data_IF_085494569733
#
_entry.id   IF_085494569733
#
_cell.length_a   1.000
_cell.length_b   1.000
_cell.length_c   1.000
_cell.angle_alpha   90.00
_cell.angle_beta   90.00
_cell.angle_gamma   90.00
#
_symmetry.space_group_name_H-M   'P 1'
#
loop_
_entity.id
_entity.type
_entity.pdbx_description
1 polymer ?
#
# COMPACT_ATOMS: atom_id res chain seq x y z
N UNK A 1 -7.69 -4.70 22.47
CA UNK A 1 -6.72 -5.51 21.54
C UNK A 1 -6.84 -4.91 20.17
N UNK A 2 -5.46 -4.78 19.59
CA UNK A 2 -5.03 -4.10 18.06
C UNK A 2 -5.52 -4.89 17.16
N UNK A 3 -6.05 -4.41 16.23
CA UNK A 3 -6.59 -5.24 15.10
C UNK A 3 -5.53 -4.92 13.76
N UNK A 4 -5.54 -5.73 12.76
CA UNK A 4 -4.75 -5.68 12.12
C UNK A 4 -4.83 -5.50 10.53
N UNK A 5 -4.93 -5.11 9.39
CA UNK A 5 -5.40 -4.79 8.02
C UNK A 5 -4.15 -4.91 6.96
N UNK A 6 -4.34 -6.15 6.11
CA UNK A 6 -3.41 -5.72 4.79
C UNK A 6 -3.89 -4.90 4.09
N UNK A 7 -3.28 -4.40 3.14
CA UNK A 7 -4.23 -3.39 2.32
C UNK A 7 -3.46 -3.97 0.85
N UNK A 8 -3.81 -4.66 -0.16
CA UNK A 8 -2.92 -5.17 -1.77
C UNK A 8 -2.67 -4.26 -2.37
N UNK A 9 -1.99 -4.36 -3.32
CA UNK A 9 -1.29 -3.34 -4.36
C UNK A 9 -2.58 -3.31 -5.28
N UNK A 10 -2.06 -2.57 -6.18
CA UNK A 10 -3.09 -2.28 -7.97
C UNK A 10 -3.08 -3.65 -8.58
N UNK A 11 -4.44 -3.22 -9.35
CA UNK A 11 -4.45 -4.83 -9.92
C UNK A 11 -4.27 -6.15 -9.13
N UNK A 12 -4.60 -6.49 -8.07
CA UNK A 12 -4.05 -7.54 -6.89
C UNK A 12 -5.40 -7.67 -6.81
N UNK A 13 -5.35 -8.72 -4.69
CA UNK A 13 -6.57 -8.74 -4.28
C UNK A 13 -6.09 -9.60 -2.89
N UNK A 14 -7.31 -9.67 -2.04
CA UNK A 14 -7.35 -10.28 -0.91
C UNK A 14 -6.56 -11.67 -1.51
N UNK A 15 -6.25 -12.32 -1.54
CA UNK A 15 -5.76 -13.91 -2.06
C UNK A 15 -4.67 -13.82 -2.55
N UNK A 16 -4.12 -12.75 -2.77
CA UNK A 16 -2.45 -12.66 -3.12
C UNK A 16 -1.81 -13.38 -2.29
N UNK A 17 -0.45 -13.93 -3.09
CA UNK A 17 0.14 -14.68 -2.49
C UNK A 17 1.27 -14.27 -0.90
N UNK A 18 1.29 -13.20 -1.45
CA UNK A 18 1.68 -11.89 -0.06
C UNK A 18 0.54 -11.78 0.88
N UNK A 19 -0.79 -11.47 0.75
CA UNK A 19 -1.96 -11.41 1.62
C UNK A 19 -2.25 -12.87 2.05
N UNK A 20 -2.33 -13.73 1.34
CA UNK A 20 -2.01 -15.69 2.10
C UNK A 20 -1.13 -15.71 2.65
N UNK A 21 0.07 -15.70 2.62
CA UNK A 21 1.21 -15.77 3.89
C UNK A 21 0.93 -15.15 5.01
N UNK A 22 0.62 -13.48 4.77
CA UNK A 22 0.67 -13.02 5.83
C UNK A 22 -0.90 -13.67 6.83
N UNK A 23 -1.78 -13.83 5.88
CA UNK A 23 -3.03 -14.48 6.62
C UNK A 23 -2.74 -15.72 7.62
N UNK A 24 -1.91 -16.65 7.31
CA UNK A 24 -1.62 -18.05 7.51
C UNK A 24 -0.81 -17.71 8.60
N UNK A 25 0.16 -16.64 8.84
CA UNK A 25 1.15 -16.01 9.64
C UNK A 25 -0.15 -15.72 10.99
N UNK A 26 -0.90 -15.14 10.53
CA UNK A 26 -1.32 -14.48 11.76
C UNK A 26 -2.22 -15.31 12.27
N UNK A 27 -2.81 -15.98 11.68
CA UNK A 27 -3.78 -17.12 12.00
C UNK A 27 -3.23 -18.30 13.14
N UNK A 28 -2.14 -18.49 12.87
CA UNK A 28 -0.76 -19.30 13.52
C UNK A 28 -0.82 -18.76 14.85
N UNK A 29 -0.45 -17.75 14.96
CA UNK A 29 -0.44 -16.33 15.67
C UNK A 29 -1.80 -16.75 17.12
N UNK A 30 -2.65 -16.88 16.42
CA UNK A 30 -4.29 -16.28 16.65
C UNK A 30 -4.63 -15.28 16.77
N UNK A 31 -4.71 -14.97 16.03
CA UNK A 31 -4.69 -13.30 15.23
C UNK A 31 -5.29 -13.11 14.18
N UNK A 32 -6.77 -12.32 14.12
CA UNK A 32 -7.12 -12.28 13.05
C UNK A 32 -6.32 -10.92 12.59
N UNK A 33 -6.29 -11.44 10.49
CA UNK A 33 -5.98 -10.43 9.58
C UNK A 33 -7.04 -10.17 8.87
N UNK A 34 -7.11 -8.86 8.90
CA UNK A 34 -8.04 -8.42 7.74
C UNK A 34 -7.58 -8.07 6.80
N UNK A 35 -8.43 -8.39 5.78
CA UNK A 35 -7.81 -8.21 3.96
C UNK A 35 -8.86 -7.48 3.16
N UNK A 36 -9.33 -6.24 3.29
CA UNK A 36 -10.60 -5.60 2.76
C UNK A 36 -10.08 -5.49 0.97
N UNK A 37 -11.28 -6.33 0.11
CA UNK A 37 -10.83 -6.37 -1.13
C UNK A 37 -10.80 -4.38 -1.73
N UNK A 38 -9.66 -4.20 -1.83
CA UNK A 38 -9.76 -2.23 -2.19
C UNK A 38 -10.04 -1.52 -3.38
N UNK A 39 -10.62 -3.12 -4.72
CA UNK A 39 -11.22 -2.36 -5.55
C UNK A 39 -12.47 -2.54 -5.65
N UNK A 40 -13.32 -2.28 -4.60
CA UNK A 40 -14.24 -2.34 -4.42
C UNK A 40 -15.90 -2.88 -5.58
N UNK A 41 -16.38 -2.41 -6.27
CA UNK A 41 -17.52 -3.08 -6.92
C UNK A 41 -17.11 -2.96 -8.77
N UNK A 42 -16.09 -2.00 -8.36
CA UNK A 42 -15.43 -1.65 -10.12
C UNK A 42 -13.91 -1.38 -10.44
N UNK A 43 -12.52 -2.31 -10.38
CA UNK A 43 -12.11 -1.74 -11.20
C UNK A 43 -11.56 -0.71 -11.76
N UNK A 44 -12.57 -0.48 -13.47
CA UNK A 44 -12.25 0.54 -14.38
C UNK A 44 -12.72 1.67 -13.57
N UNK A 45 -13.19 2.35 -12.47
CA UNK A 45 -13.86 3.40 -12.04
C UNK A 45 -13.28 3.55 -10.64
N UNK A 46 -12.25 2.69 -10.07
CA UNK A 46 -11.79 2.86 -8.64
C UNK A 46 -10.90 4.00 -9.23
N UNK A 47 -10.84 4.59 -7.84
CA UNK A 47 -10.17 5.94 -7.76
C UNK A 47 -9.17 5.52 -6.19
N UNK A 48 -7.83 6.33 -5.72
CA UNK A 48 -7.21 6.11 -4.60
C UNK A 48 -8.52 6.69 -3.66
N UNK A 49 -9.41 8.10 -3.52
CA UNK A 49 -10.49 8.40 -2.78
C UNK A 49 -11.34 6.94 -2.31
N UNK A 50 -11.82 6.28 -3.12
CA UNK A 50 -12.77 5.19 -3.07
C UNK A 50 -12.00 3.89 -2.48
N UNK A 51 -10.55 3.47 -2.61
CA UNK A 51 -10.04 3.21 -1.98
C UNK A 51 -9.84 3.25 -0.61
N UNK A 52 -9.66 4.55 0.24
CA UNK A 52 -9.47 5.14 1.29
C UNK A 52 -10.62 5.08 1.69
N UNK A 53 -11.84 5.35 0.99
CA UNK A 53 -13.03 5.28 1.85
C UNK A 53 -13.33 3.67 1.89
N UNK A 54 -12.89 3.26 1.56
CA UNK A 54 -13.02 1.08 1.83
C UNK A 54 -12.27 1.22 3.49
N UNK A 55 -11.31 1.66 3.16
CA UNK A 55 -10.40 1.59 4.55
C UNK A 55 -11.05 2.52 6.07
N UNK A 56 -11.15 3.54 5.57
CA UNK A 56 -12.41 4.64 6.16
C UNK A 56 -13.32 3.46 7.31
N UNK A 57 -14.02 3.35 6.37
CA UNK A 57 -15.37 2.76 6.38
C UNK A 57 -15.52 1.76 7.65
N UNK A 58 -14.00 0.37 7.43
CA UNK A 58 -13.74 -0.38 8.09
C UNK A 58 -13.23 0.18 9.43
N UNK A 59 -12.24 1.20 9.69
CA UNK A 59 -11.76 1.86 10.80
C UNK A 59 -12.40 2.06 11.19
N UNK A 60 -14.22 2.54 10.98
CA UNK A 60 -14.81 3.04 11.65
C UNK A 60 -15.58 2.25 12.30
N UNK A 61 -15.86 0.77 11.76
CA UNK A 61 -16.69 -0.28 12.57
C UNK A 61 -15.57 -0.86 13.43
N UNK A 62 -14.47 -0.47 13.31
CA UNK A 62 -13.63 -1.47 14.73
C UNK A 62 -13.43 0.16 15.83
N UNK A 63 -14.60 0.65 15.84
CA UNK A 63 -14.88 1.52 17.15
C UNK A 63 -13.37 2.48 17.90
N UNK A 64 -12.68 2.94 17.44
CA UNK A 64 -11.32 3.12 17.88
C UNK A 64 -10.60 2.43 18.07
N UNK A 65 -10.34 1.20 18.34
CA UNK A 65 -9.21 -0.02 18.45
C UNK A 65 -8.25 1.03 17.74
N UNK A 66 -7.25 0.35 18.17
CA UNK A 66 -6.05 0.26 17.75
C UNK A 66 -5.57 -0.51 17.02
N UNK A 67 -5.06 0.15 15.10
CA UNK A 67 -4.83 -0.44 14.19
C UNK A 67 -3.18 -0.17 13.50
N UNK A 68 -2.88 -1.73 13.93
CA UNK A 68 -2.05 -1.76 12.50
C UNK A 68 -2.20 -2.19 11.04
N UNK A 69 -1.17 -1.25 9.63
CA UNK A 69 -1.72 -1.62 8.72
C UNK A 69 -0.40 -2.06 8.18
N UNK A 70 -0.80 -3.20 6.88
CA UNK A 70 0.49 -4.02 6.17
C UNK A 70 0.21 -3.65 5.00
N UNK A 71 0.89 -3.10 4.27
CA UNK A 71 0.28 -2.27 3.03
C UNK A 71 1.39 -2.82 1.96
N UNK A 72 1.33 -3.68 0.91
CA UNK A 72 2.26 -3.76 0.14
C UNK A 72 1.86 -2.48 -1.81
N UNK A 73 2.81 -2.23 -2.16
CA UNK A 73 2.78 -0.78 -3.32
C UNK A 73 1.68 -0.32 -3.27
N UNK A 74 0.67 -0.25 -3.40
CA UNK A 74 -0.50 0.92 -3.69
C UNK A 74 -0.77 0.52 -2.46
N UNK A 75 -0.99 -0.76 -2.10
CA UNK A 75 -1.41 -1.02 -0.55
C UNK A 75 -0.77 0.25 0.60
N UNK A 76 0.70 -0.03 0.44
CA UNK A 76 1.63 0.59 1.37
C UNK A 76 1.47 2.13 1.17
N UNK A 77 1.30 2.54 -0.08
CA UNK A 77 1.16 4.10 -0.42
C UNK A 77 -0.39 4.79 0.64
N UNK A 78 -1.29 4.12 0.55
CA UNK A 78 -2.62 3.69 1.01
C UNK A 78 -2.67 3.36 2.96
N UNK A 79 -1.87 2.79 3.02
CA UNK A 79 -1.02 2.82 4.67
C UNK A 79 -0.82 3.92 5.11
N UNK A 80 0.27 4.80 4.31
CA UNK A 80 0.67 6.00 4.62
C UNK A 80 -0.17 7.15 5.22
N UNK A 81 -0.89 7.32 3.63
CA UNK A 81 -1.93 8.00 4.08
C UNK A 81 -2.86 8.04 4.72
N UNK A 82 -3.39 6.91 5.26
CA UNK A 82 -4.39 6.49 6.11
C UNK A 82 -3.89 6.70 7.39
N UNK A 83 -2.81 6.57 7.66
CA UNK A 83 -1.52 6.62 9.47
C UNK A 83 -2.09 8.46 9.30
N UNK A 84 -1.58 9.09 8.38
CA UNK A 84 -1.85 10.67 8.88
C UNK A 84 -3.13 11.26 8.90
N UNK A 85 -4.03 10.39 8.42
CA UNK A 85 -6.03 11.42 8.52
C UNK A 85 -6.50 10.44 9.98
N UNK A 86 -5.99 9.02 10.24
CA UNK A 86 -6.11 8.39 11.49
C UNK A 86 -5.96 8.14 12.91
N UNK A 87 -6.32 8.45 13.87
CA UNK A 87 -5.37 8.44 14.94
C UNK A 87 -5.03 7.65 16.08
N UNK A 88 -6.00 6.47 15.43
CA UNK A 88 -6.00 4.74 15.81
C UNK A 88 -5.13 3.94 15.36
N UNK A 89 -4.52 4.32 14.39
CA UNK A 89 -3.10 3.59 13.55
C UNK A 89 -1.83 3.84 14.62
N UNK A 90 -1.52 2.88 15.08
CA UNK A 90 -0.72 2.80 16.15
C UNK A 90 0.84 2.03 15.05
N UNK A 91 0.87 1.75 14.34
CA UNK A 91 2.34 1.45 13.41
C UNK A 91 1.93 0.68 12.25
N UNK A 92 2.60 0.77 11.03
CA UNK A 92 2.94 1.01 9.96
C UNK A 92 3.70 -0.38 9.13
N UNK A 93 3.43 -1.28 8.15
CA UNK A 93 4.76 -2.23 7.97
C UNK A 93 4.17 -1.95 5.99
N UNK A 94 5.10 -1.55 5.59
CA UNK A 94 5.08 -1.25 4.30
C UNK A 94 6.50 -2.07 3.25
N UNK A 95 5.51 -2.61 2.13
CA UNK A 95 6.39 -3.67 1.34
C UNK A 95 6.63 -2.65 -0.09
N UNK A 96 7.40 -2.47 -0.53
CA UNK A 96 7.41 -1.73 -1.82
C UNK A 96 6.86 -0.27 -2.11
N UNK A 97 6.55 0.19 -1.06
CA UNK A 97 5.41 1.14 -1.35
C UNK A 97 5.54 1.91 -2.11
N UNK A 98 4.19 2.06 -3.05
CA UNK A 98 4.07 2.92 -4.76
C UNK A 98 4.18 4.65 -4.11
N UNK A 99 4.70 5.18 -3.28
CA UNK A 99 4.91 6.74 -3.05
C UNK A 99 5.83 7.10 -4.78
N UNK A 100 5.32 8.29 -5.26
CA UNK A 100 5.11 8.57 -5.96
C UNK A 100 4.29 8.38 -7.69
N UNK A 101 3.79 6.96 -7.16
CA UNK A 101 3.30 6.12 -8.01
C UNK A 101 2.67 6.76 -9.36
N UNK A 102 1.61 7.60 -8.90
CA UNK A 102 1.09 8.45 -9.96
C UNK A 102 1.62 9.34 -11.28
N UNK A 103 2.48 10.23 -10.40
CA UNK A 103 3.32 11.18 -11.05
C UNK A 103 4.30 10.16 -11.75
N UNK A 104 4.72 8.84 -11.89
CA UNK A 104 5.66 8.52 -12.30
C UNK A 104 4.60 7.41 -13.79
N UNK A 105 3.68 6.80 -13.29
CA UNK A 105 3.00 6.30 -14.44
C UNK A 105 2.39 7.50 -15.34
N UNK A 106 1.73 8.32 -14.60
CA UNK A 106 1.30 9.54 -15.93
C UNK A 106 2.48 9.95 -16.75
N UNK A 107 3.53 10.47 -15.66
CA UNK A 107 4.94 10.34 -17.29
C UNK A 107 5.27 9.40 -17.75
N UNK A 108 5.31 8.35 -17.79
CA UNK A 108 5.21 6.91 -18.66
C UNK A 108 4.25 7.11 -19.93
N UNK A 109 2.92 7.19 -19.47
CA UNK A 109 1.97 7.35 -19.92
C UNK A 109 1.91 8.31 -20.95
N UNK A 110 3.15 9.55 -20.96
CA UNK A 110 3.17 10.61 -21.53
C UNK A 110 2.12 11.62 -21.15
N UNK A 111 1.31 11.30 -20.39
CA UNK A 111 0.39 12.12 -20.03
C UNK A 111 0.57 14.00 -19.57
N UNK A 112 0.46 15.04 -20.06
CA UNK A 112 0.70 16.07 -19.50
C UNK A 112 -0.53 16.38 -18.09
N UNK A 113 0.38 16.66 -17.32
CA UNK A 113 -0.14 16.76 -15.97
C UNK A 113 -1.18 18.02 -16.00
N UNK A 114 -0.78 19.37 -16.71
CA UNK A 114 -1.65 20.19 -16.32
C UNK A 114 -2.82 20.38 -17.79
N UNK A 115 -3.02 19.51 -18.53
CA UNK A 115 -3.61 19.29 -19.69
C UNK A 115 -4.51 18.21 -19.78
N UNK A 116 -5.34 17.94 -18.48
CA UNK A 116 -6.46 16.92 -18.11
C UNK A 116 -7.20 16.50 -19.57
N UNK A 117 -7.50 17.70 -20.12
CA UNK A 117 -7.90 17.06 -22.23
C UNK A 117 -7.72 16.12 -22.93
N UNK A 118 -6.50 16.01 -22.35
CA UNK A 118 -5.35 15.62 -23.71
C UNK A 118 -5.54 14.01 -22.80
N UNK A 119 -5.84 13.88 -22.37
CA UNK A 119 -5.40 12.41 -21.27
C UNK A 119 -6.20 11.05 -22.36
N UNK A 120 -6.00 10.06 -22.25
CA UNK A 120 -6.05 8.53 -22.69
C UNK A 120 -7.85 8.44 -21.93
N UNK A 121 -8.82 8.08 -22.05
CA UNK A 121 -9.86 7.83 -21.27
C UNK A 121 -9.15 6.68 -20.67
N UNK A 122 -9.06 5.41 -20.75
CA UNK A 122 -8.29 4.59 -20.31
C UNK A 122 -7.05 3.66 -19.92
N UNK A 123 -6.08 3.23 -19.09
CA UNK A 123 -5.01 2.94 -19.19
C UNK A 123 -5.08 1.19 -19.16
N UNK A 124 -4.78 0.16 -20.02
CA UNK A 124 -4.41 -1.12 -19.73
C UNK A 124 -3.76 -1.37 -18.83
N UNK A 125 -3.83 -2.32 -18.03
CA UNK A 125 -3.21 -3.11 -17.29
C UNK A 125 -3.26 -4.46 -16.95
N UNK A 126 -2.23 -5.33 -16.67
CA UNK A 126 -2.36 -6.33 -16.51
C UNK A 126 -2.93 -6.96 -14.57
N UNK A 127 -4.05 -7.38 -14.94
CA UNK A 127 -4.50 -7.93 -13.79
C UNK A 127 -4.77 -9.05 -13.00
N UNK A 128 -2.97 -9.38 -11.90
CA UNK A 128 -3.04 -10.84 -11.57
C UNK A 128 -3.50 -11.28 -11.01
N UNK A 129 -5.07 -10.79 -10.42
CA UNK A 129 -5.89 -11.80 -9.56
C UNK A 129 -6.89 -12.68 -10.85
N UNK A 130 -7.03 -12.16 -11.84
CA UNK A 130 -7.93 -11.94 -12.57
C UNK A 130 -7.07 -13.17 -14.24
N UNK A 131 -5.39 -12.65 -13.75
CA UNK A 131 -4.80 -13.14 -15.03
C UNK A 131 -5.31 -12.73 -16.51
N UNK A 132 -5.67 -11.52 -16.50
CA UNK A 132 -5.65 -11.05 -17.62
C UNK A 132 -5.57 -9.36 -17.73
N UNK A 133 -5.95 -8.69 -18.99
CA UNK A 133 -5.99 -7.22 -19.27
C UNK A 133 -6.98 -6.22 -18.84
N UNK A 134 -7.05 -5.51 -17.83
CA UNK A 134 -8.48 -4.75 -17.57
C UNK A 134 -7.51 -3.52 -18.13
N UNK A 135 -8.73 -2.43 -17.50
CA UNK A 135 -8.80 -1.19 -17.99
C UNK A 135 -8.91 -0.75 -16.65
N UNK A 136 -8.56 0.61 -16.54
CA UNK A 136 -8.55 1.47 -15.09
C UNK A 136 -8.56 2.69 -16.09
N UNK A 137 -9.75 3.96 -15.68
CA UNK A 137 -10.06 5.20 -15.83
C UNK A 137 -9.02 6.28 -15.30
N UNK A 138 -8.58 7.14 -16.34
CA UNK A 138 -7.74 8.48 -15.85
C UNK A 138 -8.14 8.97 -14.70
N UNK A 139 -9.34 9.35 -14.47
CA UNK A 139 -9.61 9.79 -13.38
C UNK A 139 -9.07 9.03 -12.17
N UNK A 140 -8.57 8.41 -12.22
CA UNK A 140 -8.09 7.69 -10.86
C UNK A 140 -6.70 8.89 -10.75
N UNK A 141 -6.07 9.41 -11.56
CA UNK A 141 -4.81 10.20 -11.52
C UNK A 141 -5.24 11.90 -11.32
N UNK A 142 -6.01 12.24 -11.81
CA UNK A 142 -7.16 13.46 -11.34
C UNK A 142 -7.49 13.27 -9.95
N UNK A 143 -8.13 12.19 -9.55
CA UNK A 143 -8.51 11.97 -7.96
C UNK A 143 -6.69 11.76 -7.34
N UNK A 144 -6.01 11.51 -7.59
CA UNK A 144 -4.76 11.48 -6.76
C UNK A 144 -3.98 12.74 -6.45
N UNK A 145 -4.06 13.39 -7.78
CA UNK A 145 -3.81 15.16 -7.28
C UNK A 145 -4.10 15.67 -5.95
N UNK A 146 -5.42 15.52 -5.64
CA UNK A 146 -5.94 15.56 -4.44
C UNK A 146 -5.22 15.21 -2.95
N UNK A 147 -4.78 14.06 -3.61
CA UNK A 147 -3.88 13.01 -2.29
C UNK A 147 -2.59 13.67 -1.89
N UNK A 148 -1.90 14.26 -3.16
CA UNK A 148 -0.45 14.80 -3.33
C UNK A 148 -0.01 15.58 -2.26
N UNK A 149 -1.13 16.29 -2.06
CA UNK A 149 -1.02 17.41 -0.64
C UNK A 149 -0.64 16.92 0.65
N UNK A 150 -0.96 16.13 0.87
CA UNK A 150 -0.81 15.22 2.40
C UNK A 150 0.59 15.60 2.87
N UNK A 151 0.53 16.00 3.81
CA UNK A 151 1.92 15.97 4.51
C UNK A 151 1.94 14.67 5.45
N UNK A 152 3.45 14.30 5.13
CA UNK A 152 3.43 13.11 6.32
C UNK A 152 4.05 13.64 7.74
N UNK A 153 3.75 14.25 8.33
CA UNK A 153 4.24 14.86 9.45
C UNK A 153 3.79 13.72 10.79
N UNK A 154 3.04 13.37 10.80
CA UNK A 154 2.19 12.24 11.98
C UNK A 154 3.69 11.15 11.67
N UNK A 155 4.30 11.30 13.05
CA UNK A 155 5.27 10.29 13.49
C UNK A 155 4.32 8.64 14.31
N UNK A 156 4.38 7.87 13.27
CA UNK A 156 3.80 6.43 13.47
C UNK A 156 4.74 5.65 13.46
N UNK A 157 5.25 4.63 14.05
CA UNK A 157 6.02 3.52 14.35
C UNK A 157 5.93 2.62 12.73
N UNK A 158 7.15 2.94 11.81
CA UNK A 158 7.07 2.86 10.44
C UNK A 158 7.82 1.97 10.14
N UNK A 159 7.42 0.78 9.57
CA UNK A 159 9.06 0.12 8.67
C UNK A 159 9.00 -0.04 7.31
N UNK A 160 9.81 -0.21 6.31
CA UNK A 160 9.55 -0.26 5.04
C UNK A 160 10.59 -0.94 4.37
N UNK A 161 10.09 -2.44 3.75
CA UNK A 161 11.16 -3.26 3.12
C UNK A 161 10.73 -3.22 1.67
N UNK A 162 11.93 -2.92 0.89
CA UNK A 162 11.94 -2.69 -0.06
C UNK A 162 12.81 -3.25 -1.26
N UNK A 163 12.72 -4.25 -1.89
CA UNK A 163 13.89 -4.77 -3.00
C UNK A 163 14.71 -4.14 -3.93
N UNK A 164 16.33 -4.16 -3.60
CA UNK A 164 16.91 -3.15 -4.58
C UNK A 164 16.76 -3.34 -6.29
N UNK A 165 16.35 -4.56 -6.51
CA UNK A 165 15.75 -4.69 -8.34
C UNK A 165 14.71 -4.53 -8.18
N UNK A 166 13.44 -3.67 -7.90
CA UNK A 166 12.61 -3.19 -7.85
C UNK A 166 12.68 -2.26 -9.29
N UNK A 167 11.88 -2.83 -10.07
CA UNK A 167 11.64 -1.97 -11.61
C UNK A 167 10.71 -1.29 -11.78
N UNK A 168 9.41 -1.70 -10.49
CA UNK A 168 8.07 -1.44 -10.82
C UNK A 168 8.26 0.65 -10.12
N UNK A 169 8.64 0.21 -8.59
CA UNK A 169 8.98 1.28 -7.54
C UNK A 169 10.39 1.19 -7.72
N UNK A 170 11.05 2.26 -8.22
CA UNK A 170 12.66 2.41 -7.92
C UNK A 170 12.74 2.36 -6.14
N UNK A 171 13.86 1.69 -5.80
CA UNK A 171 14.49 1.86 -4.21
C UNK A 171 14.54 2.77 -3.94
N UNK A 172 15.44 4.05 -5.17
CA UNK A 172 15.25 5.45 -4.96
C UNK A 172 14.25 6.17 -4.17
N UNK A 173 12.94 5.90 -4.59
CA UNK A 173 11.87 6.37 -4.24
C UNK A 173 11.83 6.37 -2.80
N UNK A 174 11.87 4.90 -2.00
CA UNK A 174 11.89 4.76 -0.45
C UNK A 174 13.36 5.35 0.03
N UNK A 175 14.24 5.56 -0.56
CA UNK A 175 15.36 5.91 -0.18
C UNK A 175 15.27 7.41 0.59
N UNK A 176 14.85 7.94 -0.79
CA UNK A 176 14.32 9.87 -0.59
C UNK A 176 13.08 10.19 0.50
N UNK A 177 12.15 8.91 0.52
CA UNK A 177 11.28 9.44 1.62
C UNK A 177 11.86 8.90 2.98
N UNK A 178 12.39 7.89 2.90
CA UNK A 178 12.57 8.09 4.51
C UNK A 178 14.07 8.74 5.15
N UNK A 179 15.00 9.30 3.87
CA UNK A 179 15.84 10.56 4.11
C UNK A 179 14.73 12.12 5.23
N UNK A 180 13.49 12.26 4.57
CA UNK A 180 12.57 13.24 5.06
C UNK A 180 12.05 12.99 5.98
N UNK A 181 12.08 11.76 6.33
CA UNK A 181 10.87 11.17 7.86
C UNK A 181 11.87 10.27 8.59
N UNK A 182 12.76 10.13 9.27
CA UNK A 182 13.30 9.63 10.02
C UNK A 182 12.82 8.81 11.07
N UNK A 183 11.60 8.59 10.83
CA UNK A 183 10.92 8.05 11.88
C UNK A 183 10.72 6.22 10.64
N UNK A 184 10.63 6.33 9.48
CA UNK A 184 10.30 5.30 8.78
C UNK A 184 12.02 4.58 8.74
N UNK A 185 11.55 3.60 9.05
CA UNK A 185 12.99 2.58 8.93
C UNK A 185 12.97 1.07 7.44
N UNK A 186 13.94 1.94 6.79
CA UNK A 186 14.01 0.77 5.98
C UNK A 186 15.15 0.46 5.71
N UNK A 187 14.76 -1.10 5.44
CA UNK A 187 15.33 -2.83 5.13
C UNK A 187 15.31 -2.67 3.16
N UNK A 188 16.56 -2.52 3.28
CA UNK A 188 16.85 -3.25 1.69
C UNK A 188 17.07 -4.55 1.56
N UNK A 189 16.56 -5.26 0.42
CA UNK A 189 16.52 -6.89 0.44
C UNK A 189 17.06 -6.89 -1.24
N UNK A 190 17.84 -8.07 -1.37
CA UNK A 190 18.27 -8.68 -2.61
C UNK A 190 16.81 -9.24 -3.39
N UNK A 191 15.93 -8.48 -4.01
CA UNK A 191 15.04 -9.08 -5.01
C UNK A 191 13.93 -7.77 -5.47
N UNK A 192 13.35 -8.23 -6.51
CA UNK A 192 12.06 -7.67 -7.25
C UNK A 192 11.38 -6.94 -6.37
N UNK A 193 10.38 -6.07 -7.35
CA UNK A 193 9.15 -5.48 -6.48
C UNK A 193 8.23 -6.48 -5.73
N UNK A 194 7.99 -7.95 -6.20
CA UNK A 194 7.19 -8.65 -5.59
C UNK A 194 7.62 -9.34 -4.06
N UNK A 195 8.98 -8.93 -4.05
CA UNK A 195 9.33 -9.63 -2.65
C UNK A 195 9.78 -11.39 -2.54
N UNK A 196 8.71 -11.97 -3.80
CA UNK A 196 7.96 -13.09 -3.36
C UNK A 196 9.59 -14.49 -2.81
N UNK A 197 10.79 -13.56 -3.17
CA UNK A 197 11.92 -14.67 -2.93
C UNK A 197 12.39 -14.84 -1.19
N UNK A 198 11.92 -13.57 -1.30
CA UNK A 198 11.76 -13.59 0.35
C UNK A 198 10.89 -13.20 1.47
N UNK A 199 9.83 -13.53 0.92
CA UNK A 199 8.33 -13.77 1.76
C UNK A 199 8.35 -14.44 2.77
N UNK A 200 9.02 -15.36 3.60
CA UNK A 200 8.86 -15.78 4.65
C UNK A 200 9.71 -14.94 5.87
N UNK A 201 10.82 -14.55 5.31
CA UNK A 201 11.33 -13.29 5.87
C UNK A 201 10.73 -12.13 6.09
N UNK A 202 10.57 -11.17 5.02
CA UNK A 202 9.11 -10.11 5.36
C UNK A 202 8.23 -10.42 5.98
N UNK A 203 7.45 -11.63 6.36
CA UNK A 203 6.34 -12.47 7.10
C UNK A 203 6.70 -12.17 8.69
N UNK A 204 8.29 -12.90 8.47
CA UNK A 204 8.70 -12.67 10.41
C UNK A 204 8.93 -11.38 10.82
N UNK A 205 9.64 -10.55 9.56
CA UNK A 205 10.17 -9.52 9.96
C UNK A 205 9.12 -8.25 10.50
N UNK A 206 8.03 -8.45 9.87
CA UNK A 206 6.96 -8.10 10.13
C UNK A 206 5.86 -8.07 11.57
N UNK A 207 6.16 -9.47 11.84
CA UNK A 207 6.23 -10.11 13.50
C UNK A 207 6.96 -8.96 14.08
N UNK A 208 7.95 -9.27 14.08
CA UNK A 208 9.17 -8.58 15.02
C UNK A 208 9.22 -7.33 15.24
N UNK A 209 8.78 -6.62 14.07
CA UNK A 209 8.76 -5.38 14.26
C UNK A 209 7.56 -4.66 15.13
N UNK A 210 6.33 -5.52 14.66
CA UNK A 210 5.16 -5.22 15.96
C UNK A 210 5.39 -5.70 17.05
N UNK A 211 6.34 -6.81 17.75
CA UNK A 211 6.53 -7.18 18.91
C UNK A 211 7.28 -5.69 19.48
N UNK A 212 8.37 -5.39 18.74
CA UNK A 212 9.66 -4.20 19.40
C UNK A 212 8.72 -3.56 20.07
N UNK A 213 7.71 -3.17 18.92
CA UNK A 213 7.18 -1.42 19.39
C UNK A 213 5.68 -2.04 20.37
N UNK A 214 5.52 -3.45 21.16
CA UNK A 214 4.53 -3.98 21.74
C UNK A 214 3.58 -3.75 21.65
N UNK A 215 3.24 -4.40 19.99
CA UNK A 215 1.32 -4.39 19.53
C UNK A 215 0.82 -5.71 19.76
N UNK A 216 1.67 -6.36 19.68
CA UNK A 216 1.70 -7.97 19.58
C UNK A 216 1.39 -8.41 21.44
#
# INVERSE_FOLDING_TARGET
MTEFIYLHGLASGPSSQKATAFKNKFEELGVALNIPDLEGDNFESMTLSSQINIIFNLLDQLNDKKVCLIGSSMGGYLATLVAQKRNEIAAIYLMAPGFNFFERWMRSLQLDYNNEASWIIKVPIFHYRYNEIKYISTEIFKNAKAWSFVDFNKEVPSRIVHGIHDDVVPIAVSRKFVSSHPWFLLKELDTDHSLLSHLGWVVDDCIEFFKINRIF
#
